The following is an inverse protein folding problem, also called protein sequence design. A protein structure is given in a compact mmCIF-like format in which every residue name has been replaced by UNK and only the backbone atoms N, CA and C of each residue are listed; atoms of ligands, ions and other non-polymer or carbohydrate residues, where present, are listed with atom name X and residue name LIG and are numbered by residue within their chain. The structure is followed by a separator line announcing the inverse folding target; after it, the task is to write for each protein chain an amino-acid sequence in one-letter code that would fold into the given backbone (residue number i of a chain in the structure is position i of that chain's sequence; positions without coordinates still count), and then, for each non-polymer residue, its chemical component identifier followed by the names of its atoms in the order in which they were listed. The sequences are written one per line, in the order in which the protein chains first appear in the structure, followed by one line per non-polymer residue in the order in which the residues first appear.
data_IF_054680894819
#
_entry.id   IF_054680894819
#
_cell.length_a   1.000
_cell.length_b   1.000
_cell.length_c   1.000
_cell.angle_alpha   90.00
_cell.angle_beta   90.00
_cell.angle_gamma   90.00
#
_symmetry.space_group_name_H-M   'P 1'
#
loop_
_entity.id
_entity.type
_entity.pdbx_description
1 polymer ?
#
# COMPACT_ATOMS: atom_id res chain seq x y z
N UNK A 1 -8.82 -1.61 -16.20
CA UNK A 1 -9.69 -1.53 -14.43
C UNK A 1 -8.91 -2.08 -13.61
N UNK A 2 -9.30 -1.45 -12.78
CA UNK A 2 -8.31 -1.93 -11.77
C UNK A 2 -8.78 -2.90 -10.19
N UNK A 3 -8.42 -4.24 -10.82
CA UNK A 3 -9.24 -5.73 -9.93
C UNK A 3 -8.00 -5.33 -8.39
N UNK A 4 -8.98 -5.65 -7.32
CA UNK A 4 -8.34 -5.41 -5.66
C UNK A 4 -8.71 -7.16 -5.37
N UNK A 5 -7.41 -7.67 -4.96
CA UNK A 5 -7.89 -8.86 -4.08
C UNK A 5 -7.11 -8.99 -2.74
N UNK A 6 -7.74 -9.76 -1.93
CA UNK A 6 -7.48 -10.02 -0.32
C UNK A 6 -7.38 -11.33 -0.16
N UNK A 7 -6.60 -11.86 0.78
CA UNK A 7 -5.97 -13.08 1.40
C UNK A 7 -6.92 -14.15 1.13
N UNK A 8 -7.73 -13.84 1.79
CA UNK A 8 -9.40 -15.01 1.76
C UNK A 8 -9.85 -15.13 0.34
N UNK A 9 -9.37 -14.40 -0.59
CA UNK A 9 -9.93 -14.80 -1.89
C UNK A 9 -9.32 -15.69 -2.72
N UNK A 10 -9.74 -16.77 -3.68
CA UNK A 10 -9.53 -17.93 -4.06
C UNK A 10 -8.14 -17.50 -4.96
N UNK A 11 -8.71 -15.87 -5.76
CA UNK A 11 -7.98 -15.95 -7.19
C UNK A 11 -6.92 -15.37 -6.18
N UNK A 12 -6.54 -15.00 -5.09
CA UNK A 12 -5.04 -14.38 -4.46
C UNK A 12 -3.88 -14.87 -4.84
N UNK A 13 -4.30 -16.19 -4.89
CA UNK A 13 -3.40 -17.50 -4.53
C UNK A 13 -2.61 -17.37 -6.22
N UNK A 14 -3.45 -16.89 -6.99
CA UNK A 14 -2.51 -17.28 -8.17
C UNK A 14 -2.04 -16.32 -8.54
N UNK A 15 -1.76 -14.91 -7.90
CA UNK A 15 -0.67 -14.36 -7.69
C UNK A 15 0.29 -14.16 -6.46
N UNK A 16 -0.27 -14.80 -5.72
CA UNK A 16 0.66 -15.00 -4.03
C UNK A 16 1.90 -14.80 -4.45
N UNK A 17 2.55 -15.89 -5.17
CA UNK A 17 4.31 -15.75 -5.56
C UNK A 17 4.76 -14.79 -6.01
N UNK A 18 3.51 -14.02 -7.03
CA UNK A 18 4.68 -12.90 -7.81
C UNK A 18 4.79 -11.27 -6.41
N UNK A 19 3.44 -11.76 -5.95
CA UNK A 19 3.54 -10.49 -4.59
C UNK A 19 4.39 -10.78 -4.00
N UNK A 20 4.52 -12.48 -3.23
CA UNK A 20 5.92 -12.55 -2.32
C UNK A 20 7.00 -11.55 -2.72
N UNK A 21 7.67 -12.15 -3.89
CA UNK A 21 8.86 -11.70 -4.78
C UNK A 21 9.31 -10.70 -4.71
N UNK A 22 7.44 -9.58 -5.21
CA UNK A 22 7.93 -8.32 -5.63
C UNK A 22 8.08 -7.66 -4.03
N UNK A 23 7.87 -7.79 -3.14
CA UNK A 23 7.42 -7.52 -1.73
C UNK A 23 9.05 -7.70 -1.42
N UNK A 24 9.50 -8.89 -1.46
CA UNK A 24 11.22 -8.88 -1.24
C UNK A 24 12.06 -8.44 -1.81
N UNK A 25 11.99 -7.87 -3.07
CA UNK A 25 12.65 -6.64 -3.78
C UNK A 25 12.35 -5.54 -3.05
N UNK A 26 11.44 -5.03 -2.90
CA UNK A 26 11.58 -3.86 -2.15
C UNK A 26 11.09 -3.52 -0.66
N UNK A 27 11.51 -4.73 0.52
CA UNK A 27 11.48 -5.00 1.85
C UNK A 27 12.58 -3.63 1.82
N UNK A 28 13.90 -3.36 1.45
CA UNK A 28 14.31 -2.35 1.92
C UNK A 28 14.27 -1.09 1.45
N UNK A 29 13.28 -0.50 0.56
CA UNK A 29 13.28 0.49 0.03
C UNK A 29 11.71 0.52 0.59
N UNK A 30 10.94 -0.12 1.83
CA UNK A 30 9.83 0.15 2.08
C UNK A 30 10.15 -0.26 3.88
N UNK A 31 11.34 -0.03 4.08
CA UNK A 31 12.11 -0.37 5.32
C UNK A 31 11.39 -1.44 6.32
N UNK A 32 10.42 -2.45 5.60
CA UNK A 32 9.60 -3.33 6.56
C UNK A 32 10.78 -4.64 6.51
N UNK A 33 10.89 -5.08 7.93
CA UNK A 33 11.40 -6.08 7.85
C UNK A 33 10.87 -7.14 8.09
N UNK A 34 9.48 -7.30 8.22
CA UNK A 34 8.63 -8.25 8.57
C UNK A 34 8.76 -9.42 7.04
N UNK A 35 8.16 -10.66 7.20
CA UNK A 35 8.33 -11.65 6.64
C UNK A 35 6.70 -11.17 5.50
N UNK A 36 6.59 -11.81 4.09
CA UNK A 36 5.61 -11.49 3.62
C UNK A 36 4.25 -12.15 4.18
N UNK A 37 4.57 -13.19 4.64
CA UNK A 37 3.52 -14.17 5.87
C UNK A 37 3.06 -13.53 7.25
N UNK A 38 3.68 -12.45 7.15
CA UNK A 38 3.13 -11.62 8.35
C UNK A 38 2.79 -10.38 7.81
N UNK A 39 3.16 -10.13 7.00
CA UNK A 39 2.33 -9.18 6.47
C UNK A 39 1.13 -9.35 5.54
N UNK A 40 1.03 -10.76 4.98
CA UNK A 40 -0.26 -11.36 4.20
C UNK A 40 -1.55 -11.61 5.75
N UNK A 41 -0.94 -12.36 7.06
CA UNK A 41 -2.00 -12.51 7.76
C UNK A 41 -1.86 -11.67 8.99
N UNK A 42 -0.90 -10.67 9.10
CA UNK A 42 -1.61 -9.32 10.28
C UNK A 42 -1.82 -8.34 10.09
N UNK A 43 -1.93 -7.94 8.31
CA UNK A 43 -1.92 -6.50 8.07
C UNK A 43 -3.47 -6.66 7.19
N UNK A 44 -4.27 -5.36 7.00
CA UNK A 44 -5.08 -5.57 6.05
C UNK A 44 -4.52 -5.41 4.21
N UNK A 45 -4.26 -6.32 3.76
CA UNK A 45 -3.42 -6.29 2.58
C UNK A 45 -4.55 -6.27 1.35
N UNK A 46 -4.28 -5.41 0.06
CA UNK A 46 -4.31 -5.58 -0.98
C UNK A 46 -3.97 -5.55 -2.14
N UNK A 47 -4.13 -6.67 -2.76
CA UNK A 47 -3.39 -6.72 -3.88
C UNK A 47 -4.51 -6.19 -4.55
N UNK A 48 -3.35 -5.58 -5.93
CA UNK A 48 -4.06 -4.78 -7.14
C UNK A 48 -3.23 -5.29 -8.67
N UNK A 49 -4.67 -5.43 -9.15
CA UNK A 49 -4.53 -6.47 -10.61
C UNK A 49 -5.04 -4.76 -11.69
N UNK A 50 -3.64 -4.75 -12.61
CA UNK A 50 -5.01 -4.19 -13.44
C UNK A 50 -4.41 -5.39 -15.06
N UNK A 51 -6.26 -4.92 -16.07
CA UNK A 51 -6.14 -6.43 -16.78
C UNK A 51 -5.29 -7.56 -16.58
N UNK A 52 -5.73 -8.24 -15.26
CA UNK A 52 -5.10 -9.46 -14.47
C UNK A 52 -3.47 -9.48 -14.55
N UNK A 53 -2.83 -8.23 -14.76
CA UNK A 53 -1.29 -8.34 -14.24
C UNK A 53 -1.14 -7.48 -13.00
N UNK A 54 -0.54 -7.86 -12.43
CA UNK A 54 0.01 -7.79 -10.81
C UNK A 54 0.73 -6.01 -11.12
N UNK A 55 -0.09 -5.01 -10.43
CA UNK A 55 0.63 -3.79 -9.91
C UNK A 55 1.68 -3.82 -8.92
N UNK A 56 0.97 -3.98 -8.13
CA UNK A 56 1.60 -4.49 -6.72
C UNK A 56 0.25 -4.04 -5.39
N UNK A 57 0.60 -4.12 -4.24
CA UNK A 57 0.54 -3.88 -3.19
C UNK A 57 -0.13 -2.82 -1.93
N UNK A 58 -0.68 -2.43 -1.04
CA UNK A 58 -1.11 -1.55 -0.07
C UNK A 58 -1.53 -2.54 1.16
N UNK A 59 -0.96 -2.18 2.31
CA UNK A 59 -1.26 -2.87 3.29
C UNK A 59 -1.50 -1.83 4.93
N UNK A 60 -2.64 -2.03 5.42
CA UNK A 60 -2.54 -1.06 6.38
C UNK A 60 -2.54 -1.84 7.83
N UNK A 61 -2.20 -1.15 8.53
CA UNK A 61 -1.81 -1.69 9.95
C UNK A 61 -2.36 -0.67 10.98
N UNK A 62 -2.35 -0.96 12.06
CA UNK A 62 -2.19 -0.05 13.55
C UNK A 62 -1.20 0.16 14.40
N UNK A 63 -0.58 1.23 14.67
CA UNK A 63 0.32 1.23 15.27
C UNK A 63 0.07 2.62 16.32
N UNK A 64 0.39 2.09 17.79
CA UNK A 64 -0.07 3.39 18.61
C UNK A 64 -1.05 4.35 18.33
N UNK A 65 -2.35 3.17 18.31
CA UNK A 65 -3.68 3.65 17.96
C UNK A 65 -4.00 4.82 16.56
N UNK A 66 -3.13 4.61 15.59
CA UNK A 66 -3.18 5.25 14.40
C UNK A 66 -2.43 4.13 13.11
N UNK A 67 -3.88 4.62 12.30
CA UNK A 67 -3.76 3.82 11.24
C UNK A 67 -3.16 3.98 9.98
N UNK A 68 -1.55 2.75 10.07
CA UNK A 68 -0.44 3.32 9.01
C UNK A 68 -0.88 2.39 7.64
N UNK A 69 -0.10 3.08 6.67
CA UNK A 69 -0.46 1.84 5.15
C UNK A 69 1.08 2.13 4.89
N UNK A 70 1.30 0.87 4.35
CA UNK A 70 2.70 1.15 3.44
C UNK A 70 2.31 0.49 2.07
N UNK A 71 3.26 0.23 0.94
CA UNK A 71 2.74 -0.71 -0.57
C UNK A 71 4.30 -0.25 -1.15
N UNK A 72 4.27 -1.34 -1.89
CA UNK A 72 5.32 -1.69 -3.03
C UNK A 72 4.53 -1.99 -4.14
N UNK A 73 5.48 -1.82 -5.65
CA UNK A 73 4.90 -1.96 -6.85
C UNK A 73 5.88 -2.43 -7.57
N UNK A 74 5.58 -2.40 -8.68
CA UNK A 74 6.23 -2.63 -10.05
C UNK A 74 6.77 -1.68 -10.73
N UNK A 75 7.91 -1.28 -10.64
CA UNK A 75 8.50 -0.02 -11.32
C UNK A 75 7.28 0.48 -12.75
N UNK A 76 7.45 1.60 -12.53
CA UNK A 76 7.43 2.43 -14.05
C UNK A 76 5.45 2.21 -13.90
N UNK A 77 4.87 2.37 -12.47
CA UNK A 77 3.53 2.21 -12.43
C UNK A 77 2.67 4.05 -11.71
N UNK A 78 3.79 4.78 -11.64
CA UNK A 78 3.08 5.81 -10.94
C UNK A 78 2.03 5.73 -11.12
N UNK A 79 0.93 6.46 -12.19
CA UNK A 79 -0.44 6.29 -12.39
C UNK A 79 -1.07 5.90 -11.62
N UNK A 80 -0.66 4.16 -11.51
CA UNK A 80 -1.82 3.37 -11.41
C UNK A 80 -1.63 2.98 -9.77
N UNK A 81 -0.65 3.30 -9.40
CA UNK A 81 -0.38 3.11 -7.74
C UNK A 81 -1.16 4.63 -7.23
N UNK A 82 -1.08 5.55 -8.20
CA UNK A 82 -1.87 7.09 -6.94
C UNK A 82 -2.99 6.36 -7.40
N UNK A 83 -3.56 5.57 -8.96
CA UNK A 83 -4.93 5.60 -8.54
C UNK A 83 -5.32 4.64 -7.36
N UNK A 84 -4.67 3.72 -7.35
CA UNK A 84 -4.81 2.81 -6.24
C UNK A 84 -4.78 2.80 -4.65
N UNK A 85 -3.94 3.95 -4.56
CA UNK A 85 -3.75 4.56 -3.12
C UNK A 85 -4.65 6.02 -2.86
N UNK A 86 -5.64 6.60 -3.91
CA UNK A 86 -6.87 6.91 -4.07
C UNK A 86 -8.05 6.29 -3.34
N UNK A 87 -7.74 4.85 -4.35
CA UNK A 87 -9.01 4.49 -4.16
C UNK A 87 -8.95 3.58 -2.62
N UNK A 88 -8.10 2.93 -2.10
CA UNK A 88 -7.66 2.40 -1.08
C UNK A 88 -8.17 3.20 0.37
N UNK A 89 -7.66 4.16 -0.10
CA UNK A 89 -8.00 5.81 1.93
C UNK A 89 -9.89 5.45 1.56
N UNK A 90 -10.56 5.54 0.61
CA UNK A 90 -11.99 5.70 0.22
C UNK A 90 -12.82 4.36 1.36
N UNK A 91 -11.63 3.79 1.72
CA UNK A 91 -12.49 2.17 2.60
C UNK A 91 -12.46 2.74 4.10
N UNK A 92 -12.02 3.89 4.77
CA UNK A 92 -11.42 4.22 6.01
C UNK A 92 -12.26 5.63 6.11
N UNK A 93 -12.80 5.26 7.44
CA UNK A 93 -13.35 6.49 7.67
C UNK A 93 -12.83 6.98 9.38
N UNK A 94 -11.07 7.28 9.14
CA UNK A 94 -10.37 7.62 9.96
C UNK A 94 -9.00 7.98 9.65
N UNK A 95 -8.39 8.63 10.25
CA UNK A 95 -6.37 9.32 9.37
C UNK A 95 -5.80 8.21 9.59
N UNK A 96 -5.33 8.29 8.31
CA UNK A 96 -4.47 7.54 7.75
C UNK A 96 -3.24 8.27 7.49
N UNK A 97 -2.11 7.33 8.34
CA UNK A 97 -0.90 7.87 8.21
C UNK A 97 0.36 7.07 7.33
N UNK A 98 1.04 7.41 6.53
CA UNK A 98 2.00 7.29 6.84
C UNK A 98 3.85 7.63 5.85
N UNK A 99 4.44 6.94 6.35
CA UNK A 99 6.04 7.19 6.07
C UNK A 99 6.20 7.19 4.72
N UNK A 100 6.80 8.46 4.05
CA UNK A 100 7.62 8.12 2.79
C UNK A 100 8.96 8.14 2.86
N UNK A 101 9.08 6.96 2.17
CA UNK A 101 10.44 6.36 2.42
C UNK A 101 11.71 6.53 1.20
N UNK A 102 10.82 7.68 -0.11
CA UNK A 102 11.53 8.13 -1.17
C UNK A 102 10.64 8.86 -1.53
N UNK A 103 11.65 9.66 -2.95
CA UNK A 103 10.93 11.06 -3.17
C UNK A 103 9.27 11.18 -3.96
N UNK A 104 9.32 9.49 -4.67
CA UNK A 104 8.32 8.71 -5.50
C UNK A 104 7.49 8.82 -4.51
N UNK A 105 6.98 7.93 -3.23
CA UNK A 105 6.17 7.50 -1.80
C UNK A 105 6.16 8.88 -1.75
N UNK A 106 6.92 9.75 -1.33
CA UNK A 106 5.92 11.24 -0.66
C UNK A 106 5.09 11.96 -2.04
N UNK A 107 5.40 12.26 -2.99
CA UNK A 107 5.22 12.71 -4.15
C UNK A 107 3.87 11.97 -4.31
N UNK A 108 3.56 10.95 -4.47
CA UNK A 108 2.24 9.90 -4.44
C UNK A 108 1.18 10.19 -3.46
N UNK A 109 2.05 10.10 -2.19
CA UNK A 109 1.24 10.54 -1.05
C UNK A 109 0.76 11.96 -1.49
N UNK A 110 1.22 12.74 -1.13
CA UNK A 110 1.04 14.38 -1.41
C UNK A 110 0.09 14.41 -2.50
N UNK A 111 0.01 13.71 -3.81
CA UNK A 111 -1.00 14.00 -5.09
C UNK A 111 -2.51 13.50 -4.45
N UNK A 112 -2.31 12.09 -3.43
CA UNK A 112 -3.45 11.84 -2.98
C UNK A 112 -4.33 12.59 -2.02
N UNK A 113 -3.62 13.77 -1.28
CA UNK A 113 -4.31 14.97 -0.65
C UNK A 113 -3.57 14.20 0.45
N UNK A 114 -2.69 13.65 1.01
CA UNK A 114 -1.54 13.69 2.33
C UNK A 114 -0.55 15.03 2.44
N UNK A 115 -0.92 15.41 3.78
CA UNK A 115 0.00 16.59 3.71
C UNK A 115 1.26 16.20 4.91
N UNK A 116 2.32 16.67 5.02
CA UNK A 116 3.37 16.13 5.88
C UNK A 116 3.30 16.87 7.25
N UNK A 117 3.56 16.03 8.01
CA UNK A 117 3.38 16.47 9.27
C UNK A 117 4.57 16.75 10.16
N UNK A 118 5.47 16.05 10.08
CA UNK A 118 6.76 16.39 9.51
C UNK A 118 8.08 15.54 9.53
N UNK A 119 9.31 15.27 9.02
CA UNK A 119 10.13 14.78 8.44
C UNK A 119 9.31 13.98 6.84
N UNK A 120 9.30 12.84 7.37
CA UNK A 120 8.68 11.63 6.39
C UNK A 120 7.44 11.48 7.17
N UNK A 121 6.50 11.65 7.73
CA UNK A 121 5.70 11.20 8.08
C UNK A 121 4.40 12.00 7.40
N UNK A 122 3.66 11.91 6.66
CA UNK A 122 2.22 11.93 6.28
C UNK A 122 1.33 11.84 6.83
N UNK A 123 0.12 12.48 6.83
CA UNK A 123 -0.92 12.33 7.16
C UNK A 123 -2.67 12.64 6.54
N UNK A 124 -3.07 12.17 5.86
CA UNK A 124 -4.77 11.54 5.15
C UNK A 124 -5.62 12.04 6.49
N UNK A 125 -6.02 13.52 6.54
CA UNK A 125 -7.28 13.62 7.67
C UNK A 125 -8.55 12.78 7.47
N UNK A 126 -9.48 12.54 7.59
CA UNK A 126 -10.52 12.15 8.01
C UNK A 126 -11.64 12.96 7.28
N UNK A 127 -12.51 13.14 6.59
CA UNK A 127 -12.79 13.89 5.57
C UNK A 127 -14.55 13.79 6.03
N UNK A 128 -14.38 12.64 7.22
CA UNK A 128 -16.00 12.96 7.39
C UNK A 128 -16.26 13.94 8.96
#
# INVERSE_FOLDING_TARGET
MIRVLIPSEADFKLYENQLRLLYEQNQEKICDTNSFEFIRDNTLLYMFLFNNKLIGAIYYFMENGKLFLNGFSKRKNFEKNLECLKLSTTWFNCNIYAEAQNRASALCLLKSGFKRVCDNLFVLKNRN
#
